data_IF_887992948728
#
_entry.id   IF_887992948728
#
_cell.length_a   1.000
_cell.length_b   1.000
_cell.length_c   1.000
_cell.angle_alpha   90.00
_cell.angle_beta   90.00
_cell.angle_gamma   90.00
#
_symmetry.space_group_name_H-M   'P 1'
#
loop_
_entity.id
_entity.type
_entity.pdbx_description
1 polymer ?
#
# COMPACT_ATOMS: atom_id res chain seq x y z
N UNK A 1 14.42 -14.52 -5.40
CA UNK A 1 14.55 -15.51 -4.03
C UNK A 1 14.82 -16.79 -4.53
N UNK A 2 15.67 -17.58 -4.21
CA UNK A 2 16.24 -18.90 -4.69
C UNK A 2 15.46 -19.77 -3.98
N UNK A 3 15.42 -21.01 -4.61
CA UNK A 3 14.50 -21.52 -4.34
C UNK A 3 14.88 -22.60 -2.50
N UNK A 4 15.97 -22.18 -2.30
CA UNK A 4 16.63 -22.38 -1.09
C UNK A 4 16.01 -21.50 -0.16
N UNK A 5 15.84 -20.47 -0.33
CA UNK A 5 14.84 -19.51 0.63
C UNK A 5 13.96 -19.68 1.01
N UNK A 6 13.20 -20.73 0.15
CA UNK A 6 11.64 -21.26 0.14
C UNK A 6 10.89 -20.13 -1.44
N UNK A 7 11.58 -19.23 -2.18
CA UNK A 7 11.34 -18.63 -3.03
C UNK A 7 10.99 -19.62 -4.05
N UNK A 8 10.30 -18.94 -5.14
CA UNK A 8 9.55 -19.78 -6.60
C UNK A 8 10.81 -19.84 -7.59
N UNK A 9 12.10 -19.63 -7.32
CA UNK A 9 13.23 -20.09 -8.55
C UNK A 9 13.08 -19.23 -9.77
N UNK A 10 12.11 -17.58 -9.62
CA UNK A 10 12.19 -17.19 -11.19
C UNK A 10 12.94 -17.15 -11.46
N UNK A 11 13.14 -16.41 -12.86
CA UNK A 11 14.53 -16.45 -13.74
C UNK A 11 14.47 -14.44 -13.68
N UNK A 12 15.58 -13.66 -13.20
CA UNK A 12 16.03 -12.90 -13.57
C UNK A 12 14.80 -11.79 -14.59
N UNK A 13 14.88 -12.23 -15.64
CA UNK A 13 14.23 -11.90 -16.42
C UNK A 13 12.75 -11.72 -16.30
N UNK A 14 11.95 -12.84 -15.57
CA UNK A 14 10.57 -12.88 -14.71
C UNK A 14 10.55 -11.89 -13.60
N UNK A 15 11.21 -12.13 -13.06
CA UNK A 15 11.75 -11.15 -11.51
C UNK A 15 11.64 -9.37 -12.12
N UNK A 16 12.18 -9.38 -13.62
CA UNK A 16 12.49 -7.80 -13.89
C UNK A 16 11.28 -7.65 -14.82
N UNK A 17 10.71 -8.42 -15.18
CA UNK A 17 8.96 -8.13 -15.93
C UNK A 17 8.02 -8.34 -14.97
N UNK A 18 8.11 -8.91 -13.88
CA UNK A 18 7.16 -8.72 -12.75
C UNK A 18 7.43 -7.27 -12.23
N UNK A 19 8.52 -7.29 -11.91
CA UNK A 19 8.81 -5.30 -10.99
C UNK A 19 8.26 -4.25 -12.11
N UNK A 20 8.35 -4.70 -13.30
CA UNK A 20 7.98 -3.41 -14.50
C UNK A 20 6.70 -3.50 -14.24
N UNK A 21 5.84 -4.53 -14.61
CA UNK A 21 3.97 -5.03 -14.41
C UNK A 21 3.27 -4.32 -13.08
N UNK A 22 4.20 -4.22 -11.57
CA UNK A 22 3.94 -3.60 -10.72
C UNK A 22 3.85 -2.29 -10.50
N UNK A 23 5.19 -1.62 -11.35
CA UNK A 23 5.24 -0.27 -11.66
C UNK A 23 4.15 0.44 -12.51
N UNK A 24 3.73 -0.47 -13.13
CA UNK A 24 2.55 0.45 -14.47
C UNK A 24 1.13 0.18 -13.28
N UNK A 25 0.94 -1.03 -12.69
CA UNK A 25 -0.28 -1.40 -11.51
C UNK A 25 -0.24 0.11 -10.69
N UNK A 26 1.18 0.11 -9.67
CA UNK A 26 0.92 1.51 -9.00
C UNK A 26 0.52 2.87 -9.67
N UNK A 27 1.10 2.89 -10.82
CA UNK A 27 1.07 4.18 -11.66
C UNK A 27 -0.90 4.70 -11.82
N UNK A 28 -0.99 3.43 -12.53
CA UNK A 28 -2.76 3.46 -12.50
C UNK A 28 -3.59 3.83 -10.85
N UNK A 29 -2.84 2.71 -10.18
CA UNK A 29 -3.76 3.15 -8.66
C UNK A 29 -3.72 4.15 -7.84
N UNK A 30 -2.12 5.04 -8.54
CA UNK A 30 -2.40 6.85 -8.12
C UNK A 30 -3.45 6.91 -9.10
N UNK A 31 -3.66 7.24 -10.31
CA UNK A 31 -4.18 8.12 -11.08
C UNK A 31 -5.94 7.73 -10.78
N UNK A 32 -6.34 6.55 -10.52
CA UNK A 32 -7.76 5.96 -10.31
C UNK A 32 -8.07 6.40 -9.51
N UNK A 33 -7.07 6.64 -7.77
CA UNK A 33 -7.96 6.73 -6.35
C UNK A 33 -7.83 8.55 -6.53
N UNK A 34 -7.49 9.12 -7.40
CA UNK A 34 -7.57 10.73 -6.98
C UNK A 34 -9.05 10.45 -8.06
N UNK A 35 -9.54 10.18 -8.80
CA UNK A 35 -10.53 10.23 -9.68
C UNK A 35 -11.76 9.36 -8.57
N UNK A 36 -11.70 8.71 -8.66
CA UNK A 36 -12.18 7.37 -7.55
C UNK A 36 -12.84 8.47 -5.87
N UNK A 37 -11.50 8.93 -5.68
CA UNK A 37 -11.66 9.48 -3.93
C UNK A 37 -12.16 10.76 -4.59
N UNK A 38 -12.55 11.92 -5.28
CA UNK A 38 -12.85 13.07 -5.78
C UNK A 38 -14.39 12.50 -5.97
N UNK A 39 -14.93 11.06 -6.52
CA UNK A 39 -16.44 11.13 -6.45
C UNK A 39 -17.00 10.25 -5.49
N UNK A 40 -16.59 9.84 -5.20
CA UNK A 40 -17.33 9.04 -4.02
C UNK A 40 -16.87 9.01 -2.79
N UNK A 41 -15.82 10.09 -2.23
CA UNK A 41 -14.90 10.44 -1.06
C UNK A 41 -13.49 10.05 -0.88
N UNK A 42 -13.04 10.70 0.13
CA UNK A 42 -11.65 10.59 0.35
C UNK A 42 -11.53 9.01 1.52
N UNK A 43 -12.50 9.37 2.49
CA UNK A 43 -12.55 8.18 3.54
C UNK A 43 -12.73 6.67 2.80
N UNK A 44 -14.24 6.44 2.15
CA UNK A 44 -14.55 5.24 1.55
C UNK A 44 -13.62 4.90 0.40
N UNK A 45 -13.00 5.54 0.06
CA UNK A 45 -12.14 5.10 -1.04
C UNK A 45 -10.98 4.14 -0.72
N UNK A 46 -10.52 5.21 0.47
CA UNK A 46 -9.49 5.07 1.07
C UNK A 46 -8.92 3.49 1.67
N UNK A 47 -10.21 3.55 2.36
CA UNK A 47 -10.60 2.19 3.37
C UNK A 47 -10.91 1.01 2.31
N UNK A 48 -12.12 1.11 1.08
CA UNK A 48 -11.46 0.71 0.22
C UNK A 48 -10.48 0.03 -0.51
N UNK A 49 -9.45 0.46 -0.72
CA UNK A 49 -7.99 0.70 -1.39
C UNK A 49 -6.72 -0.52 -0.15
N UNK A 50 -7.18 0.13 1.06
CA UNK A 50 -6.29 -0.49 1.81
C UNK A 50 -7.18 -2.18 1.96
N UNK A 51 -8.26 -2.16 1.87
CA UNK A 51 -8.75 -3.66 2.62
C UNK A 51 -8.34 -4.47 1.28
N UNK A 52 -8.68 -3.64 0.16
CA UNK A 52 -8.93 -4.90 -1.33
C UNK A 52 -7.09 -5.12 -1.03
N UNK A 53 -6.06 -4.12 -1.02
CA UNK A 53 -4.87 -4.39 -0.69
C UNK A 53 -4.37 -5.60 0.52
N UNK A 54 -4.81 -6.02 0.97
CA UNK A 54 -4.81 -6.85 2.16
C UNK A 54 -5.46 -7.99 1.88
N UNK A 55 -6.42 -8.42 1.25
CA UNK A 55 -7.08 -8.95 0.40
C UNK A 55 -5.99 -10.11 -0.48
N UNK A 56 -5.69 -8.66 -1.38
CA UNK A 56 -5.01 -9.29 -2.65
C UNK A 56 -3.35 -9.88 -1.48
N UNK A 57 -2.82 -9.14 -1.10
CA UNK A 57 -1.54 -9.43 -0.56
C UNK A 57 -1.43 -10.95 0.12
N UNK A 58 -2.97 -11.32 0.79
CA UNK A 58 -3.04 -12.92 1.43
C UNK A 58 -3.19 -13.57 0.14
N UNK A 59 -4.01 -13.33 -1.27
CA UNK A 59 -4.08 -14.36 -2.30
C UNK A 59 -2.58 -14.26 -2.91
N UNK A 60 -2.19 -13.07 -3.02
CA UNK A 60 -0.87 -13.45 -3.53
C UNK A 60 0.41 -14.34 -2.66
N UNK A 61 0.39 -14.21 -1.35
CA UNK A 61 1.54 -14.92 -0.12
C UNK A 61 0.72 -16.54 -0.41
N UNK A 62 -0.34 -16.86 -0.43
CA UNK A 62 -0.80 -18.01 -1.31
C UNK A 62 -0.46 -18.39 -1.61
N UNK A 63 -0.40 -18.40 -3.26
CA UNK A 63 0.05 -18.69 -4.39
C UNK A 63 1.70 -18.65 -4.99
N UNK A 64 1.93 -19.78 -5.50
CA UNK A 64 3.08 -20.58 -5.57
C UNK A 64 3.03 -20.32 -7.46
N UNK A 65 2.08 -20.16 -8.30
CA UNK A 65 2.21 -20.13 -9.35
C UNK A 65 2.82 -18.60 -10.03
N UNK A 66 3.87 -18.88 -10.89
CA UNK A 66 5.05 -17.35 -11.37
C UNK A 66 3.65 -16.42 -12.42
N UNK A 67 2.93 -17.42 -12.91
CA UNK A 67 1.68 -16.60 -13.83
C UNK A 67 0.92 -15.88 -13.18
N UNK A 68 0.07 -16.72 -11.86
CA UNK A 68 -0.68 -15.85 -10.74
C UNK A 68 -0.24 -14.65 -10.63
N UNK A 69 1.15 -15.12 -9.69
CA UNK A 69 2.19 -13.78 -9.49
C UNK A 69 2.83 -12.56 -10.36
N UNK A 70 2.68 -12.69 -11.58
CA UNK A 70 2.23 -11.52 -12.59
C UNK A 70 1.42 -11.10 -12.75
N UNK A 71 0.10 -11.85 -12.60
CA UNK A 71 -1.05 -11.07 -12.70
C UNK A 71 -1.65 -10.70 -11.55
N UNK A 72 -1.80 -11.07 -10.18
CA UNK A 72 -1.70 -10.53 -8.88
C UNK A 72 -0.44 -9.30 -8.60
N UNK A 73 0.80 -9.25 -9.08
CA UNK A 73 1.39 -8.12 -8.57
C UNK A 73 1.09 -7.27 -9.09
N UNK A 74 0.95 -6.51 -10.10
CA UNK A 74 0.13 -4.93 -10.60
C UNK A 74 -1.19 -4.85 -9.49
N UNK A 75 -1.93 -5.76 -9.46
CA UNK A 75 -3.06 -5.37 -8.90
C UNK A 75 -2.53 -4.99 -7.02
N UNK A 76 -2.00 -5.64 -6.46
CA UNK A 76 -0.75 -5.37 -4.78
C UNK A 76 -0.58 -4.30 -5.46
N UNK A 77 -0.08 -4.16 -5.82
CA UNK A 77 0.65 -2.67 -6.31
C UNK A 77 -0.44 -0.92 -6.81
N UNK A 78 -1.48 -1.79 -7.52
CA UNK A 78 -2.51 -0.52 -7.76
C UNK A 78 -3.15 -0.31 -6.43
N UNK A 79 -3.69 -1.19 -5.67
CA UNK A 79 -4.38 -0.81 -4.33
C UNK A 79 -3.45 -0.48 -3.13
N UNK A 80 -2.40 -1.33 -2.84
CA UNK A 80 -1.29 -1.27 -1.52
C UNK A 80 -0.53 0.30 -1.79
N UNK A 81 0.14 0.82 -2.97
CA UNK A 81 0.79 1.93 -2.99
C UNK A 81 -0.93 3.35 -3.45
N UNK A 82 -1.52 2.78 -4.34
CA UNK A 82 -2.75 4.09 -4.91
C UNK A 82 -2.67 4.53 -3.61
N UNK A 83 -3.33 4.20 -2.48
CA UNK A 83 -4.03 4.83 -1.16
C UNK A 83 -2.97 5.98 -1.09
N UNK A 84 -1.63 5.73 -1.01
CA UNK A 84 -0.60 6.81 -0.80
C UNK A 84 -1.06 8.19 -1.62
N UNK A 85 -1.61 7.52 -2.78
CA UNK A 85 -2.15 9.45 -3.47
C UNK A 85 -2.86 10.14 -2.31
N UNK A 86 -3.79 9.47 -1.65
CA UNK A 86 -4.76 10.11 -1.13
C UNK A 86 -4.50 10.52 0.16
N UNK A 87 -3.46 10.40 0.69
CA UNK A 87 -2.95 10.50 2.24
C UNK A 87 -2.45 12.64 1.63
N UNK A 88 -1.69 13.16 0.72
CA UNK A 88 -1.93 14.63 0.42
C UNK A 88 -2.77 14.91 0.15
N UNK A 89 -3.70 14.69 0.03
CA UNK A 89 -5.11 15.21 -0.20
C UNK A 89 -5.84 15.54 0.67
N UNK A 90 -6.02 14.31 1.75
CA UNK A 90 -6.68 14.10 2.97
C UNK A 90 -6.13 15.38 4.08
N UNK A 91 -4.53 15.25 4.22
CA UNK A 91 -3.64 16.15 5.30
C UNK A 91 -3.82 18.07 4.51
N UNK A 92 -3.86 17.85 3.10
CA UNK A 92 -4.05 19.26 3.02
C UNK A 92 -5.95 20.08 3.44
N UNK A 93 -6.37 19.12 3.24
CA UNK A 93 -8.41 19.55 3.38
C UNK A 93 -8.51 19.26 4.95
N UNK A 94 -7.62 18.87 6.10
CA UNK A 94 -7.61 18.56 7.56
C UNK A 94 -7.06 19.99 8.06
N UNK A 95 -5.72 20.15 7.50
CA UNK A 95 -5.05 21.39 8.02
C UNK A 95 -4.87 22.80 7.80
N UNK A 96 -5.06 24.31 8.59
CA UNK A 96 -5.80 25.47 8.28
C UNK A 96 -4.30 25.81 7.57
N UNK A 97 -4.60 26.79 5.97
CA UNK A 97 -3.53 27.07 5.39
C UNK A 97 -2.03 27.56 5.84
N UNK A 98 -2.03 28.27 7.09
CA UNK A 98 -0.54 29.06 8.17
C UNK A 98 -0.20 27.22 8.17
N UNK A 99 -0.22 26.40 8.74
CA UNK A 99 0.26 25.00 8.73
C UNK A 99 0.67 24.03 8.51
N UNK A 100 -0.26 23.98 6.98
CA UNK A 100 -0.48 22.80 6.00
C UNK A 100 1.07 22.31 5.75
N UNK A 101 1.51 23.14 5.23
CA UNK A 101 3.11 22.65 4.98
C UNK A 101 3.72 21.80 5.19
N UNK A 102 4.17 22.70 6.77
CA UNK A 102 4.35 22.22 8.07
C UNK A 102 3.87 20.73 8.43
N UNK A 103 2.81 21.05 8.81
CA UNK A 103 1.81 19.62 9.29
C UNK A 103 1.87 18.46 8.70
N UNK A 104 1.88 18.58 7.04
CA UNK A 104 1.72 17.53 5.90
C UNK A 104 3.16 17.40 5.99
N UNK A 105 4.33 18.42 6.28
CA UNK A 105 5.97 17.54 6.24
C UNK A 105 6.04 16.64 7.23
N UNK A 106 5.68 17.13 8.28
CA UNK A 106 5.80 16.53 9.69
C UNK A 106 5.04 15.20 9.73
N UNK A 107 3.64 15.20 9.62
CA UNK A 107 2.73 13.71 9.37
C UNK A 107 3.89 12.81 8.67
N UNK A 108 4.18 13.27 7.26
CA UNK A 108 4.89 12.23 6.45
C UNK A 108 5.78 11.58 6.79
N UNK A 109 6.99 12.77 7.00
CA UNK A 109 8.69 12.02 7.54
C UNK A 109 8.23 11.28 8.94
N UNK A 110 7.06 11.52 9.92
CA UNK A 110 6.64 10.45 11.18
C UNK A 110 6.41 9.05 10.15
N UNK A 111 5.36 8.73 9.22
CA UNK A 111 5.35 7.77 8.78
C UNK A 111 6.19 7.59 8.28
N UNK A 112 7.54 7.86 7.34
CA UNK A 112 8.33 7.60 6.90
C UNK A 112 9.58 6.65 7.81
N UNK A 113 9.51 7.49 9.08
CA UNK A 113 10.23 7.01 10.17
C UNK A 113 9.81 5.86 10.73
N UNK A 114 8.51 5.42 10.84
CA UNK A 114 8.15 4.11 11.24
C UNK A 114 8.43 3.09 10.11
N UNK A 115 8.42 3.23 8.67
CA UNK A 115 8.39 2.58 7.74
C UNK A 115 9.94 2.18 7.31
N UNK A 116 10.79 2.78 7.95
CA UNK A 116 11.97 2.23 8.15
C UNK A 116 12.23 1.20 9.06
N UNK A 117 11.76 1.12 10.08
CA UNK A 117 11.69 -0.45 11.03
C UNK A 117 11.21 -1.61 9.86
N UNK A 118 10.20 -1.12 8.92
CA UNK A 118 9.32 -2.31 8.40
C UNK A 118 10.46 -3.52 7.39
N UNK A 119 11.59 -2.92 6.80
CA UNK A 119 12.37 -4.27 6.35
C UNK A 119 12.84 -5.11 7.25
N UNK A 120 13.39 -4.50 8.52
CA UNK A 120 14.12 -5.27 9.20
C UNK A 120 13.44 -6.16 9.95
N UNK A 121 11.68 -5.76 10.57
CA UNK A 121 10.79 -6.45 10.86
C UNK A 121 10.29 -7.87 9.85
N UNK A 122 9.97 -7.28 9.00
CA UNK A 122 9.72 -8.46 7.73
C UNK A 122 10.96 -9.63 7.68
N UNK A 123 12.05 -8.57 7.42
CA UNK A 123 13.39 -9.60 7.40
C UNK A 123 13.80 -10.54 8.39
N UNK A 124 13.23 -10.26 10.05
CA UNK A 124 13.76 -11.53 11.18
C UNK A 124 12.14 -12.01 10.72
N UNK A 125 10.85 -11.54 10.57
CA UNK A 125 9.87 -12.71 10.42
C UNK A 125 10.37 -13.40 9.10
N UNK A 126 10.86 -13.03 8.28
CA UNK A 126 10.92 -13.85 6.86
C UNK A 126 12.32 -14.99 7.44
N UNK A 127 13.23 -14.87 8.61
CA UNK A 127 13.81 -16.05 8.72
C UNK A 127 13.66 -16.60 9.55
N UNK A 128 12.26 -16.48 10.43
CA UNK A 128 12.00 -17.19 11.57
C UNK A 128 10.91 -18.04 11.08
N UNK A 129 9.96 -17.53 10.49
CA UNK A 129 8.77 -18.07 10.02
C UNK A 129 8.56 -18.43 8.65
N UNK A 130 9.22 -18.13 8.00
CA UNK A 130 9.48 -18.20 6.52
C UNK A 130 8.54 -16.76 5.66
N UNK A 131 9.04 -16.12 4.43
CA UNK A 131 8.91 -15.37 3.59
C UNK A 131 7.61 -14.45 3.66
N UNK A 132 6.52 -16.18 3.25
CA UNK A 132 5.02 -16.13 3.31
C UNK A 132 3.97 -15.42 4.67
N UNK A 133 5.06 -15.82 5.39
CA UNK A 133 4.20 -15.43 6.51
C UNK A 133 4.26 -14.09 6.89
N UNK A 134 5.31 -13.34 6.70
CA UNK A 134 6.29 -12.30 7.10
C UNK A 134 5.68 -11.31 5.99
N UNK A 135 5.20 -11.53 4.78
CA UNK A 135 4.48 -10.74 4.47
C UNK A 135 2.68 -10.65 4.40
N UNK A 136 2.26 -11.85 5.06
CA UNK A 136 0.74 -11.88 5.16
C UNK A 136 0.68 -10.92 6.18
N UNK A 137 1.59 -10.63 7.44
CA UNK A 137 2.12 -9.39 8.70
C UNK A 137 1.47 -8.58 8.04
N UNK A 138 2.06 -8.16 6.92
CA UNK A 138 2.06 -7.03 6.29
C UNK A 138 0.34 -6.65 6.02
N UNK A 139 -0.34 -7.81 5.49
CA UNK A 139 -1.62 -7.72 5.28
C UNK A 139 -2.64 -7.16 6.67
N UNK A 140 -1.80 -7.74 8.08
CA UNK A 140 -2.58 -6.89 9.00
C UNK A 140 -2.49 -5.36 9.28
N UNK A 141 -1.21 -5.16 8.93
CA UNK A 141 -1.13 -3.49 9.05
C UNK A 141 -2.01 -2.49 7.84
N UNK A 142 -2.42 -3.57 6.88
CA UNK A 142 -3.23 -2.36 6.10
C UNK A 142 -4.98 -2.47 6.87
N UNK A 143 -5.09 -3.57 7.50
CA UNK A 143 -6.60 -4.13 8.24
C UNK A 143 -6.50 -2.93 9.07
N UNK A 144 -5.30 -2.59 10.12
CA UNK A 144 -5.57 -1.62 10.85
C UNK A 144 -5.53 -0.22 10.49
N UNK A 145 -5.10 0.22 9.52
CA UNK A 145 -4.80 1.24 8.28
C UNK A 145 -5.74 1.25 8.05
N UNK A 146 -7.26 0.48 7.93
CA UNK A 146 -8.79 0.92 7.83
C UNK A 146 -8.96 1.17 9.00
N UNK A 147 -9.07 0.05 9.91
CA UNK A 147 -9.50 0.58 11.38
C UNK A 147 -9.42 2.08 11.53
N UNK A 148 -7.99 2.55 12.07
CA UNK A 148 -8.05 3.68 12.09
C UNK A 148 -8.43 5.06 11.44
N UNK A 149 -8.31 4.53 10.20
CA UNK A 149 -9.12 5.47 8.96
C UNK A 149 -10.82 5.66 9.02
N UNK A 150 -11.34 5.21 10.21
CA UNK A 150 -12.27 5.16 10.29
C UNK A 150 -12.52 6.33 11.06
N UNK A 151 -11.92 6.90 12.04
CA UNK A 151 -11.59 7.82 12.90
C UNK A 151 -11.35 9.08 12.29
N UNK A 152 -10.81 8.87 10.74
CA UNK A 152 -10.75 10.53 9.80
C UNK A 152 -12.11 10.83 9.35
N UNK A 153 -12.35 12.31 9.42
CA UNK A 153 -13.56 12.50 8.72
C UNK A 153 -13.55 12.48 7.01
N UNK A 154 -14.56 12.32 7.13
CA UNK A 154 -14.46 12.66 5.26
C UNK A 154 -14.70 14.06 5.12
N UNK A 155 -13.47 14.51 3.91
CA UNK A 155 -12.64 15.49 3.59
C UNK A 155 -13.17 16.49 2.50
N UNK A 156 -13.87 15.00 1.78
CA UNK A 156 -14.64 15.41 0.26
C UNK A 156 -15.09 16.86 0.52
N UNK A 157 -14.96 18.14 -0.40
CA UNK A 157 -15.60 19.12 -0.66
C UNK A 157 -15.67 20.33 0.57
N UNK A 158 -14.87 19.64 1.46
CA UNK A 158 -14.08 21.03 2.22
C UNK A 158 -13.63 21.87 1.92
N UNK A 159 -14.03 23.11 1.97
CA UNK A 159 -13.31 24.38 1.31
C UNK A 159 -11.60 24.13 2.02
N UNK A 160 -10.42 24.57 1.06
CA UNK A 160 -9.62 25.20 2.10
C UNK A 160 -9.06 26.05 2.79
N UNK A 161 -9.24 26.43 3.97
CA UNK A 161 -9.00 27.21 4.97
C UNK A 161 -7.81 27.98 5.01
#
# INVERSE_FOLDING_TARGET
>A
LSVEDGGIGLSAYAMTALIIAMQVGMWFGYVMFGFVSDRVGRKRTYIFYVLMAAALILAYTSTRNPIALLVLGPFVAFFGTGSFSGFGAVTAEIYPTEIRATAQGFTYNIGRLASAAAPWVVGSLAETHGFASALSITSTAFILAAIFWIWIPETRGRELR
#
